data_IF_953797569793
#
_entry.id   IF_953797569793
#
_cell.length_a   1.000
_cell.length_b   1.000
_cell.length_c   1.000
_cell.angle_alpha   90.00
_cell.angle_beta   90.00
_cell.angle_gamma   90.00
#
_symmetry.space_group_name_H-M   'P 1'
#
loop_
_entity.id
_entity.type
_entity.pdbx_description
1 polymer ?
#
# COMPACT_ATOMS: atom_id res chain seq x y z
N UNK A 1 -1.78 -12.02 -17.85
CA UNK A 1 -2.22 -10.98 -16.85
C UNK A 1 -1.58 -9.72 -16.17
N UNK A 2 -2.07 -8.36 -16.85
CA UNK A 2 -0.77 -7.34 -16.28
C UNK A 2 -0.98 -7.17 -14.56
N UNK A 3 0.41 -6.62 -13.69
CA UNK A 3 -0.14 -6.64 -12.52
C UNK A 3 -1.33 -5.23 -12.31
N UNK A 4 -1.38 -4.34 -12.73
CA UNK A 4 -2.45 -3.55 -12.47
C UNK A 4 -3.74 -4.01 -12.37
N UNK A 5 -4.09 -5.06 -13.51
CA UNK A 5 -5.38 -5.94 -13.45
C UNK A 5 -5.21 -6.88 -12.55
N UNK A 6 -4.61 -7.51 -11.58
CA UNK A 6 -4.50 -8.57 -10.39
C UNK A 6 -4.36 -7.80 -9.47
N UNK A 7 -4.00 -6.26 -9.65
CA UNK A 7 -4.12 -5.88 -8.07
C UNK A 7 -5.90 -4.84 -7.96
N UNK A 8 -6.23 -4.84 -9.30
CA UNK A 8 -8.00 -4.50 -9.38
C UNK A 8 -8.81 -5.92 -9.16
N UNK A 9 -8.10 -7.31 -8.86
CA UNK A 9 -9.04 -7.99 -8.46
C UNK A 9 -8.26 -7.89 -7.07
N UNK A 10 -7.41 -8.12 -6.71
CA UNK A 10 -7.16 -9.00 -5.22
C UNK A 10 -7.53 -7.41 -4.10
N UNK A 11 -7.70 -5.82 -4.63
CA UNK A 11 -7.87 -5.32 -3.40
C UNK A 11 -9.53 -5.09 -3.35
N UNK A 12 -10.69 -5.45 -3.96
CA UNK A 12 -11.74 -5.79 -3.56
C UNK A 12 -12.00 -7.28 -2.72
N UNK A 13 -11.28 -8.06 -2.90
CA UNK A 13 -10.97 -9.37 -2.32
C UNK A 13 -10.89 -9.70 -1.15
N UNK A 14 -9.54 -9.00 -0.96
CA UNK A 14 -9.40 -8.27 0.54
C UNK A 14 -10.17 -7.63 1.39
N UNK A 15 -10.56 -6.87 0.79
CA UNK A 15 -11.91 -5.91 1.23
C UNK A 15 -12.79 -7.06 1.85
N UNK A 16 -13.52 -7.67 0.97
CA UNK A 16 -14.46 -8.85 1.18
C UNK A 16 -14.40 -9.88 2.11
N UNK A 17 -12.76 -10.36 2.34
CA UNK A 17 -12.61 -11.09 2.84
C UNK A 17 -12.35 -10.43 4.73
N UNK A 18 -11.65 -9.44 4.52
CA UNK A 18 -11.60 -8.67 6.21
C UNK A 18 -13.21 -8.28 6.37
N UNK A 19 -14.07 -7.79 5.51
CA UNK A 19 -15.36 -7.62 6.01
C UNK A 19 -16.18 -8.84 6.99
N UNK A 20 -15.92 -9.85 6.17
CA UNK A 20 -16.23 -11.57 6.43
C UNK A 20 -15.63 -11.94 7.70
N UNK A 21 -14.25 -11.69 8.10
CA UNK A 21 -13.86 -11.38 9.14
C UNK A 21 -14.36 -10.67 10.75
N UNK A 22 -14.77 -9.59 10.16
CA UNK A 22 -15.36 -8.30 11.06
C UNK A 22 -17.11 -8.80 11.48
N UNK A 23 -17.62 -10.12 10.63
CA UNK A 23 -18.86 -9.66 10.68
C UNK A 23 -18.82 -11.22 11.36
N UNK A 24 -17.92 -12.16 10.99
CA UNK A 24 -17.90 -13.53 11.68
C UNK A 24 -17.61 -13.39 13.18
N UNK A 25 -16.65 -12.71 13.81
CA UNK A 25 -16.27 -11.80 15.15
C UNK A 25 -17.03 -11.36 15.73
N UNK A 26 -18.48 -10.44 15.19
CA UNK A 26 -19.16 -10.33 15.43
C UNK A 26 -20.50 -10.87 15.77
N UNK A 27 -20.57 -12.19 14.78
CA UNK A 27 -21.95 -12.42 14.81
C UNK A 27 -20.88 -14.08 15.86
N UNK A 28 -20.38 -14.04 16.11
CA UNK A 28 -19.25 -15.84 17.20
C UNK A 28 -20.66 -16.08 17.89
N UNK A 29 -21.29 -15.37 18.38
CA UNK A 29 -22.34 -15.91 19.84
C UNK A 29 -23.51 -16.81 18.95
N UNK A 30 -23.59 -16.33 17.42
CA UNK A 30 -25.47 -16.36 16.76
C UNK A 30 -24.52 -17.56 15.98
N UNK A 31 -23.56 -17.51 15.42
CA UNK A 31 -22.73 -18.43 14.40
C UNK A 31 -22.37 -19.92 15.58
N UNK A 32 -22.71 -21.10 15.38
CA UNK A 32 -22.58 -21.93 16.08
C UNK A 32 -21.11 -22.68 15.97
N UNK A 33 -20.22 -22.96 16.78
CA UNK A 33 -18.46 -22.80 17.33
C UNK A 33 -17.82 -23.62 15.66
N UNK A 34 -18.92 -24.95 15.27
CA UNK A 34 -18.00 -25.24 14.04
C UNK A 34 -18.28 -24.40 12.62
N UNK A 35 -19.07 -23.48 12.53
CA UNK A 35 -19.04 -22.72 11.65
C UNK A 35 -18.71 -21.46 11.83
N UNK A 36 -18.32 -20.91 12.72
CA UNK A 36 -17.16 -19.61 13.16
C UNK A 36 -16.55 -20.40 12.93
N UNK A 37 -15.57 -21.08 13.57
CA UNK A 37 -14.32 -21.73 13.63
C UNK A 37 -14.18 -22.26 12.02
N UNK A 38 -14.48 -22.70 11.35
CA UNK A 38 -14.56 -22.86 9.58
C UNK A 38 -14.31 -21.08 9.15
N UNK A 39 -15.05 -20.33 9.11
CA UNK A 39 -15.13 -19.15 8.33
C UNK A 39 -13.86 -18.48 9.04
N UNK A 40 -14.14 -18.01 10.37
CA UNK A 40 -13.39 -17.17 10.92
C UNK A 40 -11.74 -17.54 11.18
N UNK A 41 -11.33 -18.75 11.20
CA UNK A 41 -10.34 -19.53 11.00
C UNK A 41 -9.34 -19.66 9.61
N UNK A 42 -10.44 -19.90 8.79
CA UNK A 42 -9.92 -20.19 7.70
C UNK A 42 -10.07 -18.85 6.45
N UNK A 43 -10.69 -17.98 7.11
CA UNK A 43 -11.16 -16.58 6.30
C UNK A 43 -9.79 -15.85 6.76
N UNK A 44 -9.10 -15.74 8.07
CA UNK A 44 -8.15 -15.36 8.34
C UNK A 44 -6.94 -15.51 7.51
N UNK A 45 -6.38 -17.26 7.31
CA UNK A 45 -5.69 -17.69 6.71
C UNK A 45 -5.43 -17.16 5.24
N UNK A 46 -6.75 -17.27 4.70
CA UNK A 46 -6.98 -16.00 3.29
C UNK A 46 -6.84 -14.75 3.14
N UNK A 47 -7.02 -14.28 4.19
CA UNK A 47 -7.18 -12.63 4.13
C UNK A 47 -5.25 -12.20 4.47
N UNK A 48 -4.68 -13.19 5.40
CA UNK A 48 -3.56 -13.18 5.51
C UNK A 48 -2.45 -13.06 3.99
N UNK A 49 -2.48 -14.62 3.30
CA UNK A 49 -2.04 -14.79 2.21
C UNK A 49 -2.50 -13.62 1.27
N UNK A 50 -3.41 -12.85 1.02
CA UNK A 50 -4.24 -12.08 0.47
C UNK A 50 -3.34 -10.75 0.77
N UNK A 51 -3.74 -10.64 2.02
CA UNK A 51 -2.69 -9.04 2.32
C UNK A 51 -1.10 -8.93 1.73
N UNK A 52 -0.46 -10.61 2.01
CA UNK A 52 0.79 -10.80 1.29
C UNK A 52 1.08 -10.46 0.37
N UNK A 53 0.22 -11.21 -0.87
CA UNK A 53 0.17 -11.02 -2.29
C UNK A 53 0.06 -9.52 -2.68
N UNK A 54 -1.40 -8.81 -1.94
CA UNK A 54 -1.40 -7.20 -2.08
C UNK A 54 -0.16 -6.36 -2.12
N UNK A 55 0.49 -6.48 -0.60
CA UNK A 55 2.03 -6.17 -0.46
C UNK A 55 3.39 -6.13 -1.39
N UNK A 56 3.12 -7.57 -2.26
CA UNK A 56 4.27 -8.06 -2.69
C UNK A 56 3.82 -7.31 -4.23
N UNK A 57 2.76 -7.64 -4.64
CA UNK A 57 2.60 -6.34 -5.67
C UNK A 57 2.61 -4.46 -5.61
N UNK A 58 2.42 -4.23 -5.07
CA UNK A 58 2.69 -3.14 -4.20
C UNK A 58 3.84 -2.62 -3.78
N UNK A 59 4.98 -3.14 -3.49
CA UNK A 59 6.14 -3.25 -2.62
C UNK A 59 6.64 -1.90 -3.47
N UNK A 60 7.05 -1.57 -4.53
CA UNK A 60 7.43 -0.31 -5.46
C UNK A 60 6.75 0.95 -4.80
N UNK A 61 5.08 0.60 -4.70
CA UNK A 61 4.74 2.06 -3.92
C UNK A 61 4.85 2.20 -2.91
N UNK A 62 5.56 1.19 -1.69
CA UNK A 62 5.45 1.00 -0.73
C UNK A 62 7.21 1.69 -0.39
N UNK A 63 7.65 1.25 -1.21
CA UNK A 63 9.13 1.77 -1.25
C UNK A 63 9.31 3.15 -1.47
N UNK A 64 8.70 3.83 -2.28
CA UNK A 64 8.49 4.87 -2.96
C UNK A 64 8.00 6.15 -1.65
N UNK A 65 7.05 5.47 -1.14
CA UNK A 65 6.36 5.98 -0.07
C UNK A 65 7.13 6.22 1.33
N UNK A 66 6.93 5.16 1.61
CA UNK A 66 7.82 4.76 3.02
C UNK A 66 9.55 4.73 3.76
N UNK A 67 10.09 4.80 2.52
CA UNK A 67 11.68 3.99 2.64
C UNK A 67 12.58 4.62 1.65
N UNK A 68 12.08 5.63 0.58
CA UNK A 68 12.57 6.87 0.00
C UNK A 68 13.46 7.22 0.94
N UNK A 69 13.94 7.58 1.47
CA UNK A 69 14.84 8.67 2.29
C UNK A 69 15.97 9.35 1.39
N UNK A 70 15.52 10.51 1.07
CA UNK A 70 15.59 11.47 0.32
C UNK A 70 16.96 11.43 0.32
N UNK A 71 17.94 11.26 0.04
CA UNK A 71 19.28 12.05 0.18
C UNK A 71 19.56 13.00 -0.56
N UNK A 72 18.65 14.23 -0.22
CA UNK A 72 19.09 15.56 -0.95
C UNK A 72 20.65 16.29 -0.01
N UNK A 73 20.95 15.80 -0.34
CA UNK A 73 22.41 15.96 -0.17
C UNK A 73 22.97 16.32 -1.56
N UNK A 74 22.83 17.19 -2.25
CA UNK A 74 23.46 17.36 -3.36
C UNK A 74 22.62 19.23 -2.96
N UNK A 75 23.81 20.16 -2.92
CA UNK A 75 24.13 21.45 -2.97
C UNK A 75 24.11 22.17 -4.15
N UNK A 76 23.06 21.57 -5.02
CA UNK A 76 23.25 22.48 -6.46
C UNK A 76 22.38 23.55 -6.03
N UNK A 77 23.37 24.77 -5.86
CA UNK A 77 22.76 26.41 -5.22
C UNK A 77 22.11 26.50 -6.60
N UNK A 78 21.05 27.23 -6.43
CA UNK A 78 20.03 27.82 -7.80
C UNK A 78 21.26 28.32 -8.74
N UNK A 79 21.99 27.47 -9.76
CA UNK A 79 22.50 28.73 -10.86
C UNK A 79 21.68 29.91 -11.14
N UNK A 80 22.08 31.19 -11.06
CA UNK A 80 21.23 32.20 -11.17
C UNK A 80 21.94 33.77 -10.65
N UNK A 81 22.29 33.83 -9.28
CA UNK A 81 23.21 34.81 -8.89
C UNK A 81 24.06 34.84 -9.34
N UNK A 82 24.90 35.17 -10.56
CA UNK A 82 26.08 35.76 -11.20
C UNK A 82 25.98 36.96 -11.87
N UNK A 83 25.95 38.03 -10.89
CA UNK A 83 26.17 39.18 -12.12
C UNK A 83 27.21 39.29 -11.74
N UNK A 84 28.23 39.12 -13.34
CA UNK A 84 29.52 39.94 -13.02
C UNK A 84 29.51 41.36 -13.74
N UNK A 85 29.27 42.34 -13.14
CA UNK A 85 29.02 44.28 -13.52
C UNK A 85 29.59 44.16 -15.00
N UNK A 86 28.88 44.44 -15.88
CA UNK A 86 29.35 45.13 -16.75
C UNK A 86 28.26 45.54 -18.44
N UNK A 87 27.14 46.35 -17.91
CA UNK A 87 26.60 46.97 -18.71
C UNK A 87 25.68 48.22 -18.16
N UNK A 88 26.78 49.74 -18.60
CA UNK A 88 25.90 50.62 -18.98
C UNK A 88 24.56 50.97 -20.30
N UNK A 89 23.57 51.25 -19.97
CA UNK A 89 22.79 51.53 -21.19
C UNK A 89 22.02 52.80 -20.65
N UNK A 90 22.08 53.13 -22.49
CA UNK A 90 22.15 55.01 -22.44
C UNK A 90 21.02 55.78 -21.64
#
# INVERSE_FOLDING_TARGET
MGKTSVLKIVNPVIALLLLCQVCSALLMITLGDEIFETLHKTGGVLLAGGVLLHLSLNWNWVKASYLETTGRADGSLPRGCLDPGGRAHP
#
